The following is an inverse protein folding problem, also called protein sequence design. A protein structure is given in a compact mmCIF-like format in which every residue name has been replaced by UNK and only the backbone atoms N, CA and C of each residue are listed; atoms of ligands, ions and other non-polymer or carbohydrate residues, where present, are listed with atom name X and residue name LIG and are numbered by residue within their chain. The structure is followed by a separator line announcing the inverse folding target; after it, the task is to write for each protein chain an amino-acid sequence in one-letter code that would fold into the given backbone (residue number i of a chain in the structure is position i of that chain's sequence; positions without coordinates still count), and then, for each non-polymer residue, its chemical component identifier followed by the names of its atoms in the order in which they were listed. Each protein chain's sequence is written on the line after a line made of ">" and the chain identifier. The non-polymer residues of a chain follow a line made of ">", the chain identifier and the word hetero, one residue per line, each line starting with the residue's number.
data_IF_921587899911
#
_entry.id   IF_921587899911
#
_cell.length_a   1.000
_cell.length_b   1.000
_cell.length_c   1.000
_cell.angle_alpha   90.00
_cell.angle_beta   90.00
_cell.angle_gamma   90.00
#
_symmetry.space_group_name_H-M   'P 1'
#
loop_
_entity.id
_entity.type
_entity.pdbx_description
1 polymer ?
#
# COMPACT_ATOMS: atom_id res chain seq x y z
N UNK A 1 -24.90 17.56 8.91
CA UNK A 1 -25.47 17.34 9.71
C UNK A 1 -24.85 16.27 10.53
N UNK A 2 -24.40 16.33 11.31
CA UNK A 2 -23.11 16.05 12.39
C UNK A 2 -24.28 14.87 13.87
N UNK A 3 -23.78 13.79 13.79
CA UNK A 3 -24.05 12.98 15.17
C UNK A 3 -22.69 12.14 15.07
N UNK A 4 -21.45 11.57 15.63
CA UNK A 4 -21.12 12.38 16.27
C UNK A 4 -20.95 11.24 17.52
N UNK A 5 -20.08 10.43 17.93
CA UNK A 5 -19.50 9.46 18.89
C UNK A 5 -19.68 9.83 20.49
N UNK A 6 -19.48 8.45 21.32
CA UNK A 6 -18.70 8.75 21.96
C UNK A 6 -18.65 6.87 23.22
N UNK A 7 -17.96 6.36 23.28
CA UNK A 7 -17.77 5.29 24.19
C UNK A 7 -17.57 5.86 25.31
N UNK A 8 -17.84 5.00 26.58
CA UNK A 8 -17.29 4.97 27.94
C UNK A 8 -18.09 3.92 28.34
N UNK A 9 -17.58 2.76 29.54
CA UNK A 9 -16.29 2.85 30.71
C UNK A 9 -16.20 1.45 30.91
N UNK A 10 -15.24 0.55 30.71
CA UNK A 10 -14.92 -0.53 31.95
C UNK A 10 -14.80 0.01 33.46
N UNK A 11 -15.21 -1.31 34.14
CA UNK A 11 -15.05 -1.18 35.82
C UNK A 11 -14.73 -2.84 36.18
N UNK A 12 -14.19 -3.20 36.22
CA UNK A 12 -13.66 -4.31 37.15
C UNK A 12 -12.05 -5.00 36.94
N UNK A 13 -11.28 -4.09 37.92
CA UNK A 13 -10.38 -4.52 38.72
C UNK A 13 -10.24 -5.00 40.08
N UNK A 14 -9.85 -6.55 40.17
CA UNK A 14 -9.78 -6.69 41.01
C UNK A 14 -9.24 -8.43 41.38
N UNK A 15 -8.20 -8.51 41.21
CA UNK A 15 -6.86 -9.16 41.36
C UNK A 15 -6.16 -8.84 42.60
N UNK A 16 -5.70 -10.15 43.45
CA UNK A 16 -4.86 -10.54 44.43
C UNK A 16 -4.40 -10.79 45.63
N UNK A 17 -4.51 -12.36 46.22
CA UNK A 17 -3.95 -12.76 46.39
C UNK A 17 -3.64 -12.80 48.35
N UNK A 18 -4.12 -14.00 49.10
CA UNK A 18 -3.01 -14.42 49.83
C UNK A 18 -4.00 -15.79 51.34
N UNK A 19 -3.48 -16.18 50.97
CA UNK A 19 -3.03 -17.15 51.91
C UNK A 19 -3.41 -17.41 53.27
N UNK A 20 -4.12 -18.54 53.87
CA UNK A 20 -4.21 -18.90 54.75
C UNK A 20 -4.29 -20.47 55.07
N UNK A 21 -2.84 -21.27 55.49
CA UNK A 21 -2.70 -22.43 55.59
C UNK A 21 -3.65 -23.01 56.31
N UNK A 22 -4.11 -24.77 56.31
CA UNK A 22 -5.11 -25.29 57.17
C UNK A 22 -4.00 -26.86 56.72
N UNK A 23 -3.70 -27.32 57.70
CA UNK A 23 -3.72 -28.67 58.29
C UNK A 23 -4.37 -29.92 56.95
N UNK A 24 -3.06 -30.35 56.70
CA UNK A 24 -2.44 -31.62 56.25
C UNK A 24 -3.06 -32.87 57.97
N UNK A 25 -4.47 -33.14 57.97
CA UNK A 25 -4.76 -33.90 58.73
C UNK A 25 -4.13 -35.51 58.54
N UNK A 26 -2.86 -35.97 59.16
CA UNK A 26 -2.36 -37.80 59.10
C UNK A 26 -2.64 -38.20 59.89
N UNK A 27 -3.22 -39.23 59.36
CA UNK A 27 -3.97 -40.10 60.21
C UNK A 27 -3.28 -41.26 60.65
N UNK A 28 -3.23 -41.38 62.16
CA UNK A 28 -2.07 -42.78 62.68
C UNK A 28 -2.85 -44.06 62.09
N UNK A 29 -2.11 -44.81 61.15
CA UNK A 29 -2.93 -45.85 61.61
C UNK A 29 -1.45 -46.96 62.16
N UNK A 30 -2.30 -47.22 63.34
CA UNK A 30 -1.09 -48.23 64.12
C UNK A 30 -0.75 -49.40 63.12
N UNK A 31 0.33 -49.58 63.18
CA UNK A 31 1.06 -50.66 62.80
C UNK A 31 0.42 -51.49 63.93
N UNK A 32 -0.16 -53.17 63.33
CA UNK A 32 -0.20 -54.37 63.71
C UNK A 32 1.05 -54.82 63.84
N UNK A 33 1.80 -55.79 64.69
CA UNK A 33 3.12 -56.43 64.77
C UNK A 33 2.62 -57.65 63.67
N UNK A 34 3.38 -58.25 62.65
CA UNK A 34 2.99 -59.40 62.06
C UNK A 34 4.52 -60.37 62.75
N UNK A 35 3.48 -61.29 62.90
CA UNK A 35 4.25 -62.20 63.82
C UNK A 35 5.02 -63.12 63.02
N UNK A 36 6.31 -63.09 62.36
CA UNK A 36 6.91 -63.96 61.35
C UNK A 36 7.36 -65.00 62.28
N UNK A 37 6.84 -66.58 61.88
CA UNK A 37 7.54 -67.39 62.00
C UNK A 37 8.58 -67.59 61.34
N UNK A 38 10.02 -68.30 61.87
CA UNK A 38 10.95 -68.09 61.70
C UNK A 38 11.54 -69.98 61.10
N UNK A 39 11.31 -70.09 59.90
CA UNK A 39 11.48 -71.26 59.04
C UNK A 39 12.69 -71.26 58.32
N UNK A 40 14.25 -71.78 59.20
CA UNK A 40 14.83 -71.83 58.19
C UNK A 40 15.77 -73.85 59.31
N UNK A 41 15.03 -74.35 57.74
CA UNK A 41 16.18 -75.72 57.85
C UNK A 41 16.42 -75.73 56.61
N UNK A 42 17.56 -76.48 55.97
CA UNK A 42 18.76 -77.18 57.03
C UNK A 42 19.70 -77.39 56.80
N UNK A 43 20.71 -78.23 57.55
CA UNK A 43 22.08 -78.69 57.16
C UNK A 43 22.72 -79.05 58.12
N UNK A 44 23.33 -80.39 58.04
CA UNK A 44 24.89 -81.25 58.75
C UNK A 44 24.70 -81.24 60.20
N UNK A 45 24.38 -82.22 60.34
CA UNK A 45 25.53 -83.41 61.33
C UNK A 45 26.05 -82.93 62.61
N UNK A 46 25.83 -84.06 63.52
CA UNK A 46 26.30 -84.61 64.60
C UNK A 46 25.53 -85.71 65.24
N UNK A 47 26.40 -87.17 64.89
CA UNK A 47 26.25 -88.16 66.04
C UNK A 47 25.86 -88.10 67.69
N UNK A 48 24.66 -88.63 67.95
CA UNK A 48 24.69 -89.24 69.16
C UNK A 48 23.66 -90.21 69.20
N UNK A 49 24.60 -91.64 69.45
CA UNK A 49 24.04 -92.49 70.29
C UNK A 49 22.47 -93.51 69.56
N UNK A 50 22.82 -94.73 69.60
CA UNK A 50 21.71 -95.86 69.57
C UNK A 50 21.62 -95.77 71.05
N UNK A 51 20.18 -95.27 71.14
CA UNK A 51 19.44 -96.04 72.57
C UNK A 51 17.98 -96.52 71.93
N UNK A 52 18.56 -97.99 72.22
CA UNK A 52 17.61 -99.11 72.27
C UNK A 52 16.35 -98.73 73.44
N UNK A 53 15.13 -98.70 72.46
CA UNK A 53 13.75 -99.22 73.02
C UNK A 53 12.92 -99.93 72.24
N UNK A 54 12.40 -100.71 73.30
CA UNK A 54 12.00 -101.67 72.95
C UNK A 54 10.56 -101.88 72.02
N UNK A 55 10.29 -103.14 71.41
CA UNK A 55 9.16 -103.37 70.60
C UNK A 55 7.89 -103.63 71.73
N UNK A 56 7.68 -102.34 72.31
CA UNK A 56 6.16 -102.58 72.94
C UNK A 56 4.92 -103.03 72.11
N UNK A 57 4.60 -104.16 71.66
CA UNK A 57 3.82 -103.97 71.13
C UNK A 57 2.39 -104.21 72.71
N UNK A 58 2.18 -102.81 72.85
CA UNK A 58 0.58 -102.98 73.07
C UNK A 58 0.00 -102.11 71.94
N UNK A 59 -1.36 -103.46 71.94
CA UNK A 59 -2.17 -102.40 70.90
C UNK A 59 -2.67 -101.47 71.27
N UNK A 60 -2.34 -100.20 70.97
CA UNK A 60 -3.39 -99.23 71.24
C UNK A 60 -4.55 -99.06 71.80
N UNK A 61 -5.06 -98.59 73.06
CA UNK A 61 -6.85 -99.15 73.36
C UNK A 61 -7.72 -98.06 71.83
N UNK A 62 -8.14 -99.14 71.27
CA UNK A 62 -9.38 -98.35 70.18
C UNK A 62 -9.94 -97.72 71.14
N UNK A 63 -9.90 -96.46 71.29
CA UNK A 63 -10.89 -95.18 71.54
C UNK A 63 -11.68 -95.61 70.52
N UNK A 64 -13.01 -96.20 70.53
CA UNK A 64 -14.30 -96.12 69.80
C UNK A 64 -14.47 -94.84 70.27
N UNK A 65 -14.61 -93.98 69.20
CA UNK A 65 -14.84 -92.61 69.55
C UNK A 65 -16.63 -92.95 69.11
N UNK A 66 -17.48 -92.05 70.17
CA UNK A 66 -19.22 -92.06 70.40
C UNK A 66 -19.45 -91.50 68.25
N UNK A 67 -20.51 -92.33 68.03
CA UNK A 67 -20.89 -91.40 66.97
C UNK A 67 -21.22 -89.76 66.68
N UNK A 68 -21.46 -88.90 67.87
CA UNK A 68 -21.35 -87.72 67.88
C UNK A 68 -20.04 -87.22 67.77
N UNK A 69 -19.23 -87.79 68.49
CA UNK A 69 -17.74 -86.86 68.22
C UNK A 69 -17.31 -87.15 66.80
N UNK A 70 -17.55 -88.20 66.07
CA UNK A 70 -17.05 -88.57 64.60
C UNK A 70 -18.03 -87.54 63.89
N UNK A 71 -19.68 -86.93 64.07
CA UNK A 71 -20.22 -86.28 63.17
C UNK A 71 -19.54 -84.49 63.78
N UNK A 72 -19.38 -84.31 64.98
CA UNK A 72 -18.81 -83.09 65.40
C UNK A 72 -16.91 -83.09 64.59
N UNK A 73 -15.97 -83.90 64.27
CA UNK A 73 -15.02 -84.00 63.87
C UNK A 73 -15.33 -83.45 62.14
N UNK A 74 -16.47 -84.46 62.26
CA UNK A 74 -16.26 -83.88 60.14
C UNK A 74 -16.99 -82.92 59.98
N UNK A 75 -17.96 -82.41 61.02
CA UNK A 75 -18.52 -80.75 61.00
C UNK A 75 -17.07 -79.90 60.83
N UNK A 76 -16.56 -79.71 61.82
CA UNK A 76 -15.12 -79.02 62.47
C UNK A 76 -13.92 -79.22 60.82
N UNK A 77 -14.31 -79.81 60.69
CA UNK A 77 -13.11 -80.51 59.09
C UNK A 77 -14.20 -79.49 58.02
N UNK A 78 -15.30 -79.83 58.02
CA UNK A 78 -16.09 -78.72 56.80
C UNK A 78 -15.94 -77.29 57.05
N UNK A 79 -15.89 -77.12 58.25
CA UNK A 79 -16.02 -75.54 58.57
C UNK A 79 -14.24 -75.02 58.14
N UNK A 80 -13.28 -76.15 58.50
CA UNK A 80 -11.67 -75.98 58.10
C UNK A 80 -12.26 -75.79 56.90
N UNK A 81 -12.12 -76.27 55.89
CA UNK A 81 -12.33 -76.46 54.34
C UNK A 81 -12.84 -75.16 54.26
N UNK A 82 -14.46 -75.02 54.26
CA UNK A 82 -14.90 -73.92 54.14
C UNK A 82 -14.16 -72.32 54.23
N UNK A 83 -13.37 -72.19 55.58
CA UNK A 83 -12.90 -71.16 55.94
C UNK A 83 -11.45 -70.91 55.11
N UNK A 84 -11.19 -72.02 54.37
CA UNK A 84 -9.84 -72.41 53.65
C UNK A 84 -10.17 -71.27 52.22
N UNK A 85 -11.31 -71.64 51.77
CA UNK A 85 -11.95 -71.49 50.63
C UNK A 85 -12.41 -69.99 50.52
N UNK A 86 -12.75 -69.24 51.65
CA UNK A 86 -13.06 -67.77 51.78
C UNK A 86 -11.80 -66.80 51.82
N UNK A 87 -10.66 -67.58 52.50
CA UNK A 87 -9.48 -67.15 52.82
C UNK A 87 -8.79 -66.62 51.51
N UNK A 88 -8.90 -68.07 50.19
CA UNK A 88 -8.32 -68.10 48.79
C UNK A 88 -9.26 -66.95 48.26
N UNK A 89 -10.52 -66.82 48.52
CA UNK A 89 -11.20 -66.06 47.64
C UNK A 89 -10.94 -65.03 48.11
N UNK A 90 -10.76 -64.40 49.85
CA UNK A 90 -10.53 -63.05 49.61
C UNK A 90 -9.05 -62.23 48.94
N UNK A 91 -8.04 -63.34 49.37
CA UNK A 91 -6.96 -62.84 48.96
C UNK A 91 -7.17 -62.89 47.27
N UNK A 92 -7.35 -63.34 46.58
CA UNK A 92 -7.90 -63.10 45.07
C UNK A 92 -8.95 -61.99 45.04
N UNK A 93 -9.94 -61.93 45.85
CA UNK A 93 -10.63 -60.28 45.80
C UNK A 93 -9.62 -59.11 45.77
N UNK A 94 -9.11 -59.06 47.21
CA UNK A 94 -7.97 -58.42 47.39
C UNK A 94 -7.18 -57.83 45.99
N UNK A 95 -6.38 -58.97 45.63
CA UNK A 95 -5.63 -58.59 44.53
C UNK A 95 -6.04 -57.91 42.94
N UNK A 96 -7.44 -58.52 42.80
CA UNK A 96 -8.32 -57.76 41.67
C UNK A 96 -8.73 -56.06 41.83
N UNK A 97 -8.76 -55.76 43.44
CA UNK A 97 -8.98 -54.95 43.96
C UNK A 97 -7.99 -53.62 43.28
N UNK A 98 -7.02 -54.19 43.99
CA UNK A 98 -5.49 -53.35 43.71
C UNK A 98 -4.99 -53.20 42.03
N UNK A 99 -5.23 -54.38 41.52
CA UNK A 99 -5.33 -54.10 39.91
C UNK A 99 -6.57 -53.32 39.40
N UNK A 100 -7.58 -52.76 39.68
CA UNK A 100 -8.52 -52.14 39.40
C UNK A 100 -8.11 -50.77 39.82
N UNK A 101 -7.83 -50.42 41.09
CA UNK A 101 -7.64 -49.01 41.97
C UNK A 101 -6.12 -48.47 41.02
N UNK A 102 -5.42 -49.52 40.40
CA UNK A 102 -3.78 -49.18 39.87
C UNK A 102 -4.19 -48.53 38.47
N UNK A 103 -5.33 -49.53 38.07
CA UNK A 103 -6.29 -48.95 36.46
C UNK A 103 -6.88 -47.76 36.38
N UNK A 104 -7.35 -47.41 37.21
CA UNK A 104 -7.72 -46.37 37.49
C UNK A 104 -7.51 -44.90 37.94
N UNK A 105 -6.30 -45.31 38.40
CA UNK A 105 -5.11 -44.05 39.02
C UNK A 105 -4.59 -44.12 37.74
N UNK A 106 -4.14 -44.88 36.77
CA UNK A 106 -3.80 -44.88 35.37
C UNK A 106 -4.82 -44.12 34.39
N UNK A 107 -5.79 -44.43 34.43
CA UNK A 107 -6.91 -43.62 33.26
C UNK A 107 -7.06 -42.18 33.79
N UNK A 108 -7.30 -42.11 35.47
CA UNK A 108 -6.87 -40.90 35.82
C UNK A 108 -5.69 -40.12 35.13
N UNK A 109 -4.96 -40.07 35.16
CA UNK A 109 -3.69 -39.20 34.62
C UNK A 109 -3.79 -39.05 33.55
N UNK A 110 -4.39 -40.53 32.13
CA UNK A 110 -4.85 -39.85 31.12
C UNK A 110 -5.57 -39.13 30.68
N UNK A 111 -6.42 -38.97 31.75
CA UNK A 111 -7.70 -37.87 31.38
C UNK A 111 -7.26 -36.57 31.48
N UNK A 112 -6.15 -36.55 32.86
CA UNK A 112 -5.39 -35.00 33.12
C UNK A 112 -4.85 -35.30 31.63
N UNK A 113 -3.95 -35.97 31.41
CA UNK A 113 -2.91 -35.03 30.01
C UNK A 113 -4.16 -34.98 28.87
N UNK A 114 -4.95 -35.44 28.86
CA UNK A 114 -5.54 -35.49 27.81
C UNK A 114 -6.63 -34.10 27.78
N UNK A 115 -7.05 -33.90 29.07
CA UNK A 115 -7.92 -32.48 29.32
C UNK A 115 -6.35 -31.01 29.40
N UNK A 116 -5.75 -31.71 29.34
CA UNK A 116 -4.13 -30.65 29.47
C UNK A 116 -4.06 -30.41 27.86
N UNK A 117 -3.74 -31.42 26.89
CA UNK A 117 -3.44 -31.24 25.64
C UNK A 117 -4.79 -30.36 24.91
N UNK A 118 -6.20 -31.01 25.10
CA UNK A 118 -7.16 -30.01 24.65
C UNK A 118 -6.97 -28.41 25.24
N UNK A 119 -6.58 -28.25 26.77
CA UNK A 119 -6.45 -26.68 26.77
C UNK A 119 -5.27 -26.14 25.92
N UNK A 120 -4.15 -26.71 25.55
CA UNK A 120 -4.08 -26.45 24.48
C UNK A 120 -4.15 -26.19 23.46
N UNK A 121 -4.50 -27.18 22.63
CA UNK A 121 -5.38 -27.05 21.05
C UNK A 121 -6.54 -25.48 21.42
N UNK A 122 -7.14 -25.90 22.26
CA UNK A 122 -8.06 -24.89 22.23
C UNK A 122 -7.31 -23.50 22.16
N UNK A 123 -6.14 -22.80 22.56
CA UNK A 123 -5.54 -21.92 23.25
C UNK A 123 -4.94 -21.48 22.02
N UNK A 124 -4.30 -22.14 21.32
CA UNK A 124 -4.08 -22.55 20.04
C UNK A 124 -5.15 -21.55 18.54
N UNK A 125 -6.08 -22.16 18.97
CA UNK A 125 -7.26 -22.12 17.59
C UNK A 125 -7.68 -20.60 17.77
N UNK A 126 -8.00 -20.19 19.53
CA UNK A 126 -8.36 -19.11 19.62
C UNK A 126 -7.70 -18.00 19.46
N UNK A 127 -5.69 -18.31 19.55
CA UNK A 127 -4.93 -17.41 19.22
C UNK A 127 -4.65 -17.24 17.25
N UNK A 128 -5.04 -17.87 17.18
CA UNK A 128 -5.22 -18.70 15.14
C UNK A 128 -5.98 -17.74 14.44
N UNK A 129 -7.35 -17.96 15.32
CA UNK A 129 -8.63 -17.32 15.17
C UNK A 129 -8.25 -15.85 15.07
N UNK A 130 -8.02 -15.39 15.90
CA UNK A 130 -6.98 -13.54 16.30
C UNK A 130 -6.51 -13.06 15.34
N UNK A 131 -5.31 -13.55 14.92
CA UNK A 131 -4.39 -13.90 13.96
C UNK A 131 -5.37 -13.60 12.60
N UNK A 132 -6.11 -14.06 12.04
CA UNK A 132 -6.70 -14.17 11.08
C UNK A 132 -7.82 -13.07 10.99
N UNK A 133 -8.53 -12.65 12.21
CA UNK A 133 -9.27 -11.53 12.40
C UNK A 133 -8.41 -10.16 12.01
N UNK A 134 -7.16 -10.10 12.41
CA UNK A 134 -6.20 -9.09 12.55
C UNK A 134 -5.64 -9.03 10.98
N UNK A 135 -5.44 -10.18 10.24
CA UNK A 135 -5.32 -9.80 8.95
C UNK A 135 -6.12 -9.77 7.78
N UNK A 136 -7.33 -10.41 8.54
CA UNK A 136 -8.36 -9.57 7.93
C UNK A 136 -8.87 -8.15 7.60
N UNK A 137 -8.62 -7.53 8.87
CA UNK A 137 -8.69 -6.16 9.20
C UNK A 137 -7.45 -5.49 8.14
N UNK A 138 -6.34 -5.67 8.61
CA UNK A 138 -5.02 -5.63 8.10
C UNK A 138 -5.53 -5.28 6.42
N UNK A 139 -6.09 -6.44 5.57
CA UNK A 139 -6.50 -6.29 4.27
C UNK A 139 -7.44 -5.55 3.78
N UNK A 140 -8.48 -5.41 4.69
CA UNK A 140 -9.60 -4.73 4.02
C UNK A 140 -8.94 -2.72 4.34
N UNK A 141 -8.25 -2.56 5.23
CA UNK A 141 -7.75 -1.14 5.31
C UNK A 141 -6.61 -0.97 4.06
N UNK A 142 -5.67 -2.02 3.59
CA UNK A 142 -4.92 -1.96 2.21
C UNK A 142 -5.64 -1.61 1.49
N UNK A 143 -7.24 -2.57 1.22
CA UNK A 143 -7.61 -2.38 -0.11
C UNK A 143 -8.37 -1.02 -0.09
N UNK A 144 -9.00 -0.45 0.96
CA UNK A 144 -9.45 0.96 0.83
C UNK A 144 -8.10 2.34 0.58
N UNK A 145 -6.75 1.68 1.24
CA UNK A 145 -5.58 2.77 0.58
C UNK A 145 -5.57 2.65 -0.59
N UNK A 146 -5.36 1.55 -1.46
CA UNK A 146 -5.31 1.32 -2.73
C UNK A 146 -6.46 1.90 -3.49
N UNK A 147 -8.09 1.77 -3.02
CA UNK A 147 -8.70 2.64 -4.17
C UNK A 147 -8.79 3.90 -3.90
N UNK A 148 -8.34 4.21 -2.72
CA UNK A 148 -8.27 5.69 -2.19
C UNK A 148 -7.07 6.25 -3.55
N UNK A 149 -5.86 6.03 -3.40
CA UNK A 149 -4.53 5.62 -4.67
C UNK A 149 -5.08 5.87 -5.79
N UNK A 150 -5.98 4.70 -6.00
CA UNK A 150 -6.03 4.62 -7.80
C UNK A 150 -6.94 5.95 -8.04
N UNK A 151 -7.93 6.44 -6.99
CA UNK A 151 -8.72 7.61 -7.57
C UNK A 151 -7.77 8.86 -7.65
N UNK A 152 -6.71 8.92 -6.90
CA UNK A 152 -5.93 10.00 -6.27
C UNK A 152 -4.86 10.14 -7.78
N UNK A 153 -4.46 9.22 -8.56
CA UNK A 153 -3.55 8.48 -9.64
C UNK A 153 -4.50 8.98 -10.67
N UNK A 154 -5.84 9.09 -10.61
CA UNK A 154 -6.60 8.90 -12.02
C UNK A 154 -7.00 10.25 -12.18
N UNK A 155 -7.31 11.23 -10.85
CA UNK A 155 -7.36 12.54 -10.67
C UNK A 155 -6.14 13.65 -11.20
N UNK A 156 -4.92 12.70 -10.75
CA UNK A 156 -3.80 13.77 -11.18
C UNK A 156 -3.25 13.02 -12.84
N UNK A 157 -3.89 12.51 -13.44
CA UNK A 157 -3.84 12.02 -14.62
C UNK A 157 -5.03 12.67 -15.51
N UNK A 158 -5.88 12.80 -15.22
CA UNK A 158 -6.67 14.45 -15.67
C UNK A 158 -6.31 15.74 -15.56
N UNK A 159 -5.79 15.79 -14.05
CA UNK A 159 -5.15 17.23 -14.58
C UNK A 159 -3.91 17.46 -14.93
N UNK A 160 -2.92 16.20 -15.52
CA UNK A 160 -2.46 16.62 -16.32
C UNK A 160 -2.60 16.55 -17.83
N UNK A 161 -3.37 15.73 -18.51
CA UNK A 161 -4.07 15.99 -19.44
C UNK A 161 -4.71 17.55 -20.10
N UNK A 162 -5.35 17.74 -18.68
CA UNK A 162 -5.67 19.01 -18.66
C UNK A 162 -4.61 20.76 -19.02
N UNK A 163 -4.02 20.42 -17.90
CA UNK A 163 -2.66 21.09 -17.95
C UNK A 163 -1.75 21.13 -19.57
N UNK A 164 -1.80 19.59 -19.73
CA UNK A 164 -0.99 19.52 -21.14
C UNK A 164 -1.85 20.21 -22.29
N UNK A 165 -3.30 20.38 -22.08
CA UNK A 165 -4.18 20.54 -23.47
C UNK A 165 -4.39 21.86 -23.54
N UNK A 166 -4.32 23.03 -22.34
CA UNK A 166 -4.01 23.88 -21.74
C UNK A 166 -2.39 24.74 -22.61
N UNK A 167 -1.55 23.90 -21.99
CA UNK A 167 -0.14 24.66 -22.83
C UNK A 167 -0.38 24.71 -24.36
N UNK A 168 -0.73 23.27 -24.74
CA UNK A 168 -1.11 23.39 -26.61
C UNK A 168 -1.29 24.27 -26.74
N UNK A 169 -3.14 24.67 -25.83
CA UNK A 169 -4.15 25.55 -27.10
C UNK A 169 -2.86 26.92 -26.56
N UNK A 170 -2.06 27.38 -25.60
CA UNK A 170 -1.30 28.53 -25.55
C UNK A 170 -0.32 28.69 -26.33
N UNK A 171 0.00 27.52 -26.42
CA UNK A 171 1.42 27.68 -27.92
C UNK A 171 0.72 27.63 -29.18
N UNK A 172 -0.02 26.98 -29.61
CA UNK A 172 -1.17 27.55 -30.96
C UNK A 172 -1.63 29.02 -30.73
N UNK A 173 -2.19 29.34 -29.79
CA UNK A 173 -2.15 31.00 -29.84
C UNK A 173 -0.63 31.97 -29.90
N UNK A 174 0.21 31.24 -28.95
CA UNK A 174 1.02 32.30 -29.22
C UNK A 174 2.17 32.00 -30.85
N UNK A 175 1.93 31.31 -31.52
CA UNK A 175 2.11 30.84 -32.80
C UNK A 175 1.13 31.99 -33.82
N UNK A 176 0.21 32.09 -33.57
CA UNK A 176 -0.97 32.97 -34.43
C UNK A 176 -0.53 34.32 -33.63
N UNK A 177 -0.66 34.45 -32.88
CA UNK A 177 0.07 35.79 -32.73
C UNK A 177 1.05 36.95 -32.81
N UNK A 178 2.53 35.60 -32.97
CA UNK A 178 3.92 35.82 -33.85
C UNK A 178 3.77 35.75 -34.82
N UNK A 179 2.82 35.28 -35.59
CA UNK A 179 2.55 35.34 -37.26
C UNK A 179 1.94 36.49 -37.55
N UNK A 180 0.79 37.14 -36.34
CA UNK A 180 0.18 38.84 -37.05
C UNK A 180 1.32 39.12 -36.86
N UNK A 181 1.97 39.55 -35.36
CA UNK A 181 3.24 40.62 -35.19
C UNK A 181 3.67 40.57 -36.51
N UNK A 182 4.79 39.27 -37.59
CA UNK A 182 5.13 39.29 -38.54
C UNK A 182 4.71 40.05 -39.64
N UNK A 183 3.15 39.61 -40.13
CA UNK A 183 2.37 40.25 -40.97
C UNK A 183 2.68 41.77 -40.53
N UNK A 184 1.79 42.45 -39.29
CA UNK A 184 2.31 43.98 -39.01
C UNK A 184 3.57 44.01 -39.27
N UNK A 185 4.55 43.64 -38.71
CA UNK A 185 5.86 44.26 -39.03
C UNK A 185 6.13 44.17 -40.86
N UNK A 186 6.07 43.54 -41.52
CA UNK A 186 6.02 43.21 -42.98
C UNK A 186 5.22 44.24 -43.49
N UNK A 187 3.93 44.67 -43.32
CA UNK A 187 3.14 45.81 -43.50
C UNK A 187 3.60 47.01 -42.89
N UNK A 188 3.99 47.35 -42.32
CA UNK A 188 4.88 48.34 -41.41
C UNK A 188 5.83 48.67 -42.12
N UNK A 189 6.50 47.70 -42.46
CA UNK A 189 7.95 48.10 -43.25
C UNK A 189 7.86 48.32 -44.63
N UNK A 190 6.80 48.01 -45.21
CA UNK A 190 6.34 48.17 -46.49
C UNK A 190 5.92 49.27 -46.95
N UNK A 191 5.24 50.41 -45.89
CA UNK A 191 4.42 51.44 -45.54
C UNK A 191 5.91 52.34 -45.52
N UNK A 192 6.64 51.93 -44.99
CA UNK A 192 8.03 52.74 -44.47
C UNK A 192 8.97 53.25 -45.92
N UNK A 193 8.83 51.86 -46.32
CA UNK A 193 9.46 51.73 -47.38
C UNK A 193 8.90 52.48 -48.87
N UNK A 194 7.48 52.73 -49.29
CA UNK A 194 6.77 53.80 -49.89
C UNK A 194 6.85 54.80 -49.33
N UNK A 195 6.95 55.56 -48.18
CA UNK A 195 7.27 56.92 -47.54
C UNK A 195 8.74 57.37 -47.90
N UNK A 196 9.36 56.61 -48.38
CA UNK A 196 10.62 57.09 -48.37
C UNK A 196 10.95 58.00 -49.47
N UNK A 197 10.47 57.75 -50.42
CA UNK A 197 10.19 58.75 -51.53
C UNK A 197 9.82 59.79 -51.87
N UNK A 198 8.83 60.11 -51.61
CA UNK A 198 8.02 61.05 -51.23
C UNK A 198 8.60 62.08 -50.25
N UNK A 199 8.91 61.30 -49.30
CA UNK A 199 9.81 62.17 -48.15
C UNK A 199 11.38 63.16 -48.59
N UNK A 200 11.92 62.08 -49.73
CA UNK A 200 13.32 62.52 -50.44
C UNK A 200 13.11 63.66 -51.84
N UNK A 201 11.70 63.48 -51.99
CA UNK A 201 10.97 64.45 -53.02
C UNK A 201 10.64 65.42 -52.57
N UNK A 202 9.93 65.75 -51.92
CA UNK A 202 9.57 67.04 -50.76
C UNK A 202 11.14 67.62 -50.80
N UNK A 203 11.96 66.95 -50.20
CA UNK A 203 13.44 67.87 -49.46
C UNK A 203 14.02 68.43 -51.14
N UNK A 204 13.94 67.93 -52.12
CA UNK A 204 14.79 68.09 -53.19
C UNK A 204 13.81 69.39 -54.11
N UNK A 205 12.20 69.21 -53.58
CA UNK A 205 10.93 70.54 -53.81
C UNK A 205 11.58 71.96 -53.40
N UNK A 206 11.68 71.45 -51.66
CA UNK A 206 12.16 72.75 -51.10
C UNK A 206 13.41 73.50 -51.66
N UNK A 207 14.40 72.89 -51.89
CA UNK A 207 15.40 73.32 -52.27
C UNK A 207 15.26 73.92 -53.98
N UNK A 208 14.43 73.69 -54.62
CA UNK A 208 14.43 74.16 -55.77
C UNK A 208 13.18 75.38 -55.83
N UNK A 209 12.25 75.08 -54.79
CA UNK A 209 11.68 76.04 -54.27
C UNK A 209 12.43 77.22 -53.74
N UNK A 210 13.73 77.40 -52.55
CA UNK A 210 14.45 78.00 -52.21
C UNK A 210 15.37 78.67 -53.04
N UNK A 211 16.01 77.92 -53.93
CA UNK A 211 16.36 78.93 -55.44
C UNK A 211 15.65 80.00 -56.23
N UNK A 212 14.35 79.05 -57.02
CA UNK A 212 13.25 80.11 -57.09
C UNK A 212 12.82 81.39 -56.06
N UNK A 213 12.84 81.29 -54.99
CA UNK A 213 12.80 82.44 -54.02
C UNK A 213 13.69 83.53 -53.94
N UNK A 214 15.05 83.23 -54.53
CA UNK A 214 16.12 83.66 -54.06
C UNK A 214 16.37 84.73 -55.20
N UNK A 215 15.73 86.64 -54.56
CA UNK A 215 16.07 87.41 -55.18
C UNK A 215 16.92 88.01 -56.33
N UNK A 216 18.39 87.62 -56.17
CA UNK A 216 19.18 87.16 -57.22
C UNK A 216 19.25 86.86 -58.56
N UNK A 217 18.31 85.57 -58.60
CA UNK A 217 17.56 85.09 -59.40
C UNK A 217 16.77 85.82 -60.65
N UNK A 218 17.35 86.06 -61.80
CA UNK A 218 16.89 87.03 -62.80
C UNK A 218 16.09 85.91 -63.88
N UNK A 219 14.61 86.31 -63.90
CA UNK A 219 13.79 85.46 -64.21
C UNK A 219 14.35 84.26 -65.90
N UNK A 220 15.41 85.38 -66.97
CA UNK A 220 15.47 84.57 -67.74
C UNK A 220 16.93 83.31 -67.64
N UNK A 221 17.51 83.64 -66.35
CA UNK A 221 18.44 82.31 -66.35
C UNK A 221 18.02 81.57 -65.15
N UNK A 222 16.18 81.31 -64.92
CA UNK A 222 15.91 80.89 -63.76
C UNK A 222 15.78 79.11 -64.30
N UNK A 223 15.31 78.93 -65.54
CA UNK A 223 15.00 77.62 -66.30
C UNK A 223 16.47 76.98 -66.35
N UNK A 224 18.07 77.98 -66.65
CA UNK A 224 19.25 77.09 -67.07
C UNK A 224 19.44 76.52 -65.59
N UNK A 225 19.63 77.50 -64.81
CA UNK A 225 19.81 77.15 -63.24
C UNK A 225 19.48 75.79 -62.46
N UNK A 226 18.20 75.97 -63.20
CA UNK A 226 17.09 74.48 -62.36
C UNK A 226 16.99 73.64 -63.01
N UNK A 227 17.56 73.90 -64.18
CA UNK A 227 17.09 72.11 -65.46
C UNK A 227 18.00 71.61 -64.76
N UNK A 228 19.07 71.12 -63.95
CA UNK A 228 19.78 70.41 -63.31
C UNK A 228 19.05 69.57 -62.35
N UNK A 229 18.73 70.54 -61.27
CA UNK A 229 18.03 70.00 -60.08
C UNK A 229 16.28 68.97 -60.26
N UNK A 230 15.55 69.55 -61.65
CA UNK A 230 14.44 68.83 -62.53
C UNK A 230 15.05 68.34 -62.93
N UNK A 231 15.45 67.98 -63.98
CA UNK A 231 15.85 66.89 -64.16
C UNK A 231 16.25 65.91 -63.39
N UNK A 232 16.82 66.03 -62.42
CA UNK A 232 17.48 65.19 -61.84
C UNK A 232 16.28 64.68 -60.51
N UNK A 233 15.37 65.34 -60.17
CA UNK A 233 13.85 65.32 -59.47
C UNK A 233 13.08 64.02 -60.49
N UNK A 234 12.90 64.48 -61.79
CA UNK A 234 12.62 64.11 -62.84
C UNK A 234 12.89 62.82 -62.83
N UNK A 235 13.93 62.21 -63.02
CA UNK A 235 14.72 60.89 -62.20
C UNK A 235 14.25 60.20 -61.80
N UNK A 236 14.51 60.75 -60.44
CA UNK A 236 14.43 60.30 -58.93
C UNK A 236 12.10 59.69 -59.40
N UNK A 237 11.40 60.47 -59.78
CA UNK A 237 9.98 60.03 -59.94
C UNK A 237 9.93 59.25 -60.60
N UNK A 238 10.57 58.66 -61.84
CA UNK A 238 10.61 57.91 -63.12
C UNK A 238 10.71 56.67 -62.80
N UNK A 239 11.83 56.83 -62.36
CA UNK A 239 13.00 55.26 -61.22
C UNK A 239 11.56 55.35 -59.92
N UNK A 240 10.87 55.65 -59.20
CA UNK A 240 9.72 55.03 -58.56
C UNK A 240 8.69 54.81 -59.34
N UNK A 241 8.61 55.07 -60.83
CA UNK A 241 7.82 54.19 -61.58
C UNK A 241 6.98 52.90 -60.84
N UNK A 242 5.84 52.77 -60.26
CA UNK A 242 5.64 51.19 -60.22
C UNK A 242 5.39 50.62 -61.35
N UNK A 243 5.96 49.43 -61.42
CA UNK A 243 6.06 48.35 -62.15
C UNK A 243 4.79 47.63 -62.55
N UNK A 244 4.40 47.98 -63.62
CA UNK A 244 3.23 47.42 -64.43
C UNK A 244 3.07 45.55 -64.34
N UNK A 245 3.21 44.81 -62.88
CA UNK A 245 3.48 43.60 -62.97
C UNK A 245 1.94 43.01 -62.54
N UNK A 246 1.34 42.69 -63.78
CA UNK A 246 -0.29 41.87 -63.60
C UNK A 246 0.43 40.56 -62.82
N UNK A 247 0.22 40.29 -61.42
CA UNK A 247 0.43 39.16 -60.68
C UNK A 247 -1.04 38.60 -61.43
N UNK A 248 -0.39 37.33 -61.99
CA UNK A 248 -0.80 36.18 -62.65
C UNK A 248 -0.63 35.32 -61.36
N UNK A 249 -1.19 34.66 -60.60
CA UNK A 249 -1.48 33.73 -60.00
C UNK A 249 -0.34 33.48 -58.42
N UNK A 250 -1.03 33.58 -57.69
CA UNK A 250 -0.54 33.57 -56.64
C UNK A 250 -1.66 33.11 -55.70
N UNK A 251 -2.10 32.09 -55.33
CA UNK A 251 -3.34 31.72 -54.45
C UNK A 251 -2.71 31.23 -53.28
N UNK A 252 -3.26 32.37 -51.72
CA UNK A 252 -2.85 32.33 -50.47
C UNK A 252 -2.36 32.98 -50.55
N UNK A 253 -1.38 34.48 -51.15
CA UNK A 253 -0.89 35.61 -50.39
C UNK A 253 -1.87 36.77 -50.35
N UNK A 254 -1.98 37.10 -48.98
CA UNK A 254 -2.25 38.44 -48.96
C UNK A 254 -2.49 39.20 -49.71
N UNK A 255 -3.57 40.73 -49.58
CA UNK A 255 -3.60 41.55 -50.93
C UNK A 255 -2.41 42.42 -51.04
N UNK A 256 -1.51 42.61 -51.70
CA UNK A 256 -0.25 43.17 -52.13
C UNK A 256 -0.57 45.01 -52.16
N UNK A 257 -0.75 45.32 -50.67
CA UNK A 257 -1.15 46.66 -50.58
C UNK A 257 0.00 47.63 -50.80
N UNK A 258 0.97 47.52 -51.43
CA UNK A 258 2.40 47.92 -51.99
C UNK A 258 1.55 48.47 -53.44
N UNK A 259 0.88 48.08 -54.20
CA UNK A 259 0.71 48.73 -55.35
C UNK A 259 0.18 49.71 -55.68
N UNK A 260 -0.82 49.21 -54.63
CA UNK A 260 -2.04 50.50 -54.88
C UNK A 260 -1.56 51.92 -54.11
N UNK A 261 -0.65 51.66 -53.00
CA UNK A 261 0.03 53.06 -52.13
C UNK A 261 1.05 53.59 -53.46
N UNK A 262 1.67 52.24 -53.99
CA UNK A 262 3.31 53.39 -54.74
C UNK A 262 2.51 54.16 -55.73
N UNK A 263 1.56 53.50 -56.15
CA UNK A 263 0.35 54.38 -57.44
C UNK A 263 0.03 55.67 -57.09
N UNK A 264 -0.77 55.68 -55.76
CA UNK A 264 -1.40 56.94 -55.35
C UNK A 264 0.22 58.09 -54.83
N UNK A 265 1.13 57.40 -54.70
CA UNK A 265 2.02 58.15 -54.50
C UNK A 265 3.12 58.74 -55.81
N UNK A 266 3.15 57.77 -56.88
CA UNK A 266 4.00 57.95 -58.10
C UNK A 266 3.25 59.06 -58.57
N UNK A 267 1.77 59.15 -58.49
CA UNK A 267 0.30 59.61 -59.76
C UNK A 267 0.65 61.67 -58.69
N UNK A 268 0.86 61.45 -57.41
CA UNK A 268 0.74 62.80 -56.61
C UNK A 268 2.07 63.04 -57.52
N UNK A 269 3.10 62.84 -56.97
CA UNK A 269 4.54 62.90 -57.52
C UNK A 269 4.67 63.68 -58.67
N UNK A 270 4.16 63.26 -59.95
CA UNK A 270 3.67 63.44 -61.46
C UNK A 270 3.14 64.52 -61.51
N UNK A 271 1.76 64.98 -60.26
CA UNK A 271 1.48 65.87 -60.40
C UNK A 271 2.31 66.96 -60.57
N UNK A 272 2.88 67.22 -59.48
CA UNK A 272 3.42 68.12 -58.80
C UNK A 272 4.99 67.96 -59.71
N UNK A 273 5.43 67.21 -60.36
CA UNK A 273 6.58 67.56 -61.46
C UNK A 273 5.85 68.03 -62.47
N UNK A 274 4.79 68.08 -62.61
CA UNK A 274 4.11 68.85 -63.97
C UNK A 274 4.06 70.79 -63.61
N UNK A 275 3.21 71.24 -62.11
CA UNK A 275 3.29 71.60 -61.66
C UNK A 275 4.39 72.66 -61.46
N UNK A 276 5.76 71.72 -61.08
CA UNK A 276 6.78 72.73 -61.12
C UNK A 276 7.50 73.09 -62.38
N UNK A 277 7.04 72.53 -63.40
CA UNK A 277 7.75 72.65 -64.47
C UNK A 277 7.25 73.44 -65.41
N UNK A 278 5.90 73.41 -65.21
CA UNK A 278 5.00 74.90 -65.67
C UNK A 278 5.27 76.32 -64.70
N UNK A 279 5.94 76.37 -63.62
CA UNK A 279 6.25 77.39 -62.84
C UNK A 279 7.63 77.76 -63.18
N UNK A 280 8.83 77.08 -63.58
CA UNK A 280 10.13 77.30 -64.16
C UNK A 280 9.66 78.13 -65.42
N UNK A 281 8.93 77.52 -66.04
CA UNK A 281 8.81 77.99 -67.63
C UNK A 281 7.98 79.14 -67.67
N UNK A 282 7.74 79.87 -66.89
CA UNK A 282 6.82 81.03 -66.94
C UNK A 282 7.87 82.11 -66.78
#
# INVERSE_FOLDING_TARGET
>A
MEKGADARSGKHDGSSAAAATAQRESSPMAAMPTNRALTTAPGKGRKSAFLARSPSGSPLPSVELDEATIALIKENEQMLQTITALQHELDKQQVRLHDVEGARASLADEVAELRSQLGLATSEVTTSTGKVLNYKTAFTDLQHAFDQLKKDSDATKEKLEEATQRERLLMHGASNTARQQSHMKESFDLVTLAMRMPNSFLVSIRRIMEKLNDPALRPADRQRKLKVDIDRLEAQVTAYKPGTSLVAGSVDSVPNVDIPIRQCVYAFLTVIMTLLKNEVCK
#
